data_IF_145990910219
#
_entry.id   IF_145990910219
#
_cell.length_a   1.000
_cell.length_b   1.000
_cell.length_c   1.000
_cell.angle_alpha   90.00
_cell.angle_beta   90.00
_cell.angle_gamma   90.00
#
_symmetry.space_group_name_H-M   'P 1'
#
loop_
_entity.id
_entity.type
_entity.pdbx_description
1 polymer ?
#
# COMPACT_ATOMS: atom_id res chain seq x y z
N UNK A 1 20.92 -39.59 22.48
CA UNK A 1 19.79 -39.38 21.09
C UNK A 1 20.23 -39.84 20.04
N UNK A 2 19.27 -41.13 19.79
CA UNK A 2 19.55 -41.93 19.05
C UNK A 2 18.61 -41.16 17.32
N UNK A 3 19.12 -41.19 16.49
CA UNK A 3 18.76 -41.01 14.91
C UNK A 3 19.49 -42.91 14.48
N UNK A 4 18.15 -43.08 14.51
CA UNK A 4 18.93 -44.54 14.04
C UNK A 4 19.04 -44.40 12.54
N UNK A 5 18.96 -43.74 11.56
CA UNK A 5 19.12 -43.42 10.24
C UNK A 5 19.75 -42.08 9.39
N UNK A 6 20.33 -42.37 9.13
CA UNK A 6 20.97 -41.42 8.49
C UNK A 6 20.23 -40.92 6.97
N UNK A 7 19.61 -39.57 6.45
CA UNK A 7 19.45 -39.74 5.35
C UNK A 7 20.20 -39.40 4.31
N UNK A 8 20.12 -40.70 3.34
CA UNK A 8 21.02 -41.21 1.86
C UNK A 8 20.50 -40.35 0.75
N UNK A 9 21.04 -39.84 -0.30
CA UNK A 9 20.37 -39.18 -1.37
C UNK A 9 19.69 -40.18 -2.07
N UNK A 10 19.77 -41.21 -1.91
CA UNK A 10 18.52 -42.21 -2.39
C UNK A 10 17.23 -42.44 -1.30
N UNK A 11 17.39 -41.75 -0.28
CA UNK A 11 15.89 -41.84 0.53
C UNK A 11 14.78 -40.93 0.19
N UNK A 12 13.94 -40.64 0.04
CA UNK A 12 12.28 -40.01 0.20
C UNK A 12 13.02 -38.72 0.90
N UNK A 13 12.98 -38.89 1.63
CA UNK A 13 13.00 -37.62 3.01
C UNK A 13 14.71 -36.60 1.97
N UNK A 14 15.57 -37.44 1.72
CA UNK A 14 16.32 -36.51 1.22
C UNK A 14 16.14 -35.78 -0.31
N UNK A 15 15.24 -36.40 -1.14
CA UNK A 15 15.13 -36.09 -2.28
C UNK A 15 13.74 -34.62 -2.02
N UNK A 16 13.23 -34.66 -0.83
CA UNK A 16 11.73 -33.58 -1.11
C UNK A 16 12.58 -32.90 0.39
N UNK A 17 13.47 -33.05 1.14
CA UNK A 17 14.85 -32.13 1.59
C UNK A 17 15.39 -31.23 0.37
N UNK A 18 15.70 -31.84 -0.69
CA UNK A 18 16.54 -31.27 -1.85
C UNK A 18 15.59 -30.29 -2.78
N UNK A 19 14.09 -30.56 -2.71
CA UNK A 19 13.44 -29.78 -3.83
C UNK A 19 12.78 -29.04 -2.95
N UNK A 20 13.08 -28.74 -1.48
CA UNK A 20 12.58 -28.03 -0.27
C UNK A 20 13.65 -26.67 -0.56
N UNK A 21 15.00 -27.31 -1.17
CA UNK A 21 15.85 -26.18 -0.76
C UNK A 21 16.25 -25.81 -1.81
N UNK A 22 15.88 -26.78 -3.21
CA UNK A 22 16.14 -25.77 -4.70
C UNK A 22 14.61 -24.69 -4.53
N UNK A 23 13.58 -25.04 -3.92
CA UNK A 23 12.48 -24.60 -3.94
C UNK A 23 12.69 -22.69 -3.33
N UNK A 24 13.73 -23.03 -2.02
CA UNK A 24 13.89 -21.71 -1.16
C UNK A 24 14.80 -20.90 -1.91
N UNK A 25 15.79 -21.48 -2.76
CA UNK A 25 17.17 -20.67 -3.74
C UNK A 25 16.34 -20.62 -4.61
N UNK A 26 15.74 -20.58 -5.35
CA UNK A 26 14.40 -19.94 -6.94
C UNK A 26 13.71 -18.97 -5.87
N UNK A 27 12.86 -19.21 -4.64
CA UNK A 27 12.64 -17.85 -4.17
C UNK A 27 13.26 -16.98 -3.96
N UNK A 28 14.48 -17.12 -2.88
CA UNK A 28 15.30 -15.92 -2.26
C UNK A 28 15.96 -15.16 -4.00
N UNK A 29 16.26 -15.65 -4.95
CA UNK A 29 16.50 -15.19 -6.33
C UNK A 29 15.62 -14.35 -6.79
N UNK A 30 14.66 -14.74 -7.00
CA UNK A 30 13.52 -14.36 -7.56
C UNK A 30 13.29 -13.07 -6.53
N UNK A 31 13.07 -13.00 -5.03
CA UNK A 31 13.26 -11.46 -4.26
C UNK A 31 14.15 -10.65 -4.25
N UNK A 32 15.19 -11.27 -4.39
CA UNK A 32 16.72 -9.98 -4.71
C UNK A 32 16.64 -9.48 -6.21
N UNK A 33 15.87 -10.33 -7.40
CA UNK A 33 15.74 -9.39 -8.35
C UNK A 33 14.74 -8.91 -8.27
N UNK A 34 13.84 -9.10 -8.03
CA UNK A 34 12.43 -7.84 -7.69
C UNK A 34 12.74 -6.61 -7.31
N UNK A 35 13.48 -7.16 -6.06
CA UNK A 35 13.99 -5.68 -4.80
C UNK A 35 14.75 -5.08 -6.02
N UNK A 36 15.67 -5.65 -6.68
CA UNK A 36 16.82 -4.96 -7.13
C UNK A 36 16.04 -3.83 -8.43
N UNK A 37 14.85 -4.30 -9.31
CA UNK A 37 14.70 -4.04 -10.86
C UNK A 37 13.53 -2.50 -9.48
N UNK A 38 12.60 -2.85 -8.61
CA UNK A 38 12.08 -2.11 -7.67
C UNK A 38 12.52 -0.99 -7.13
N UNK A 39 13.77 -1.22 -6.94
CA UNK A 39 14.72 -0.16 -6.47
C UNK A 39 15.35 0.58 -7.74
N UNK A 40 15.57 -0.04 -8.79
CA UNK A 40 16.48 0.82 -9.84
C UNK A 40 15.13 2.13 -11.03
N UNK A 41 14.26 1.56 -10.43
CA UNK A 41 12.67 1.82 -10.72
C UNK A 41 12.55 3.04 -9.86
N UNK A 42 12.77 3.38 -8.50
CA UNK A 42 13.02 4.58 -7.65
C UNK A 42 13.75 5.69 -7.89
N UNK A 43 14.83 5.02 -8.16
CA UNK A 43 16.01 5.96 -8.74
C UNK A 43 16.24 6.45 -10.25
N UNK A 44 15.39 5.67 -10.83
CA UNK A 44 14.54 6.46 -12.39
C UNK A 44 13.75 7.58 -12.51
N UNK A 45 12.99 7.44 -11.08
CA UNK A 45 11.74 8.39 -10.95
C UNK A 45 12.50 9.54 -9.98
N UNK A 46 13.39 9.22 -9.25
CA UNK A 46 14.71 10.13 -8.72
C UNK A 46 15.21 11.04 -9.25
N UNK A 47 16.04 10.63 -10.77
CA UNK A 47 16.40 10.88 -12.12
C UNK A 47 15.60 12.07 -12.62
N UNK A 48 14.45 12.06 -12.73
CA UNK A 48 13.47 12.51 -13.56
C UNK A 48 12.69 13.57 -12.92
N UNK A 49 12.64 13.97 -11.47
CA UNK A 49 12.39 14.27 -11.00
C UNK A 49 13.38 16.30 -11.18
N UNK A 50 12.23 17.42 -11.16
CA UNK A 50 12.35 18.76 -11.39
C UNK A 50 13.33 18.79 -10.06
N UNK A 51 14.33 19.60 -10.24
CA UNK A 51 15.39 20.55 -9.13
C UNK A 51 16.43 19.72 -8.71
N UNK A 52 16.52 18.35 -9.58
CA UNK A 52 18.07 18.08 -9.35
C UNK A 52 18.92 18.48 -9.41
N UNK A 53 19.87 18.94 -8.13
CA UNK A 53 21.32 19.78 -8.40
C UNK A 53 22.33 19.15 -9.11
N UNK A 54 23.18 19.65 -10.40
CA UNK A 54 24.35 18.69 -10.73
C UNK A 54 24.78 16.94 -9.75
N UNK A 55 25.00 17.69 -8.64
CA UNK A 55 26.28 16.72 -8.05
C UNK A 55 25.19 15.48 -7.68
N UNK A 56 23.76 15.85 -7.53
CA UNK A 56 22.92 14.60 -6.99
C UNK A 56 22.99 13.89 -8.48
N UNK A 57 21.99 14.47 -9.21
CA UNK A 57 22.55 13.45 -10.76
C UNK A 57 23.56 12.88 -11.09
N UNK A 58 25.01 13.15 -11.03
CA UNK A 58 25.77 12.52 -11.00
C UNK A 58 26.04 11.22 -10.50
N UNK A 59 25.84 11.46 -8.95
CA UNK A 59 25.72 9.83 -8.11
C UNK A 59 24.28 9.04 -8.58
N UNK A 60 22.97 9.92 -8.69
CA UNK A 60 21.82 8.84 -9.41
C UNK A 60 22.28 8.50 -10.47
N UNK A 61 23.08 8.96 -11.46
CA UNK A 61 23.80 7.72 -12.64
C UNK A 61 24.78 6.82 -12.42
N UNK A 62 25.30 7.22 -11.51
CA UNK A 62 26.30 6.45 -10.75
C UNK A 62 25.71 4.92 -10.04
N UNK A 63 24.46 5.01 -9.28
CA UNK A 63 23.91 4.25 -8.98
C UNK A 63 23.05 3.35 -9.53
N UNK A 64 22.60 4.07 -10.66
CA UNK A 64 21.95 3.18 -11.84
C UNK A 64 22.94 2.36 -12.92
N UNK A 65 24.34 2.87 -12.99
CA UNK A 65 25.26 2.07 -13.30
C UNK A 65 25.10 0.82 -12.86
N UNK A 66 25.53 0.89 -11.51
CA UNK A 66 25.83 0.30 -10.65
C UNK A 66 24.56 -1.19 -10.32
N UNK A 67 23.21 -0.41 -10.15
CA UNK A 67 22.13 -1.07 -9.90
C UNK A 67 21.95 -2.13 -11.44
N UNK A 68 22.43 -1.49 -12.44
CA UNK A 68 22.37 -2.38 -13.68
C UNK A 68 22.65 -3.61 -13.54
N UNK A 69 24.26 -3.09 -13.00
CA UNK A 69 25.05 -4.55 -12.99
C UNK A 69 24.11 -5.48 -11.68
N UNK A 70 24.12 -5.16 -11.05
CA UNK A 70 23.36 -5.96 -9.67
C UNK A 70 22.41 -6.90 -10.32
N UNK A 71 21.39 -6.56 -11.18
CA UNK A 71 20.29 -6.86 -11.44
C UNK A 71 20.73 -8.18 -12.63
N UNK A 72 22.11 -7.54 -13.16
CA UNK A 72 22.55 -8.78 -14.61
C UNK A 72 23.01 -9.76 -13.59
N UNK A 73 23.43 -10.03 -12.67
CA UNK A 73 24.31 -10.82 -11.67
C UNK A 73 23.07 -11.70 -11.27
N UNK A 74 22.07 -10.88 -10.77
CA UNK A 74 20.61 -11.66 -9.79
C UNK A 74 20.26 -12.32 -10.68
N UNK A 75 19.66 -11.54 -12.08
CA UNK A 75 19.19 -12.27 -13.53
C UNK A 75 20.18 -13.95 -14.17
N UNK A 76 21.24 -13.69 -13.63
CA UNK A 76 22.03 -14.88 -13.98
C UNK A 76 22.09 -15.78 -12.71
N UNK A 77 21.77 -15.43 -11.67
CA UNK A 77 21.23 -16.45 -10.33
C UNK A 77 20.28 -16.94 -10.38
N UNK A 78 18.87 -15.99 -10.82
CA UNK A 78 18.14 -16.57 -10.43
C UNK A 78 17.80 -17.09 -11.90
N UNK A 79 18.37 -17.16 -13.25
CA UNK A 79 18.24 -18.15 -14.02
C UNK A 79 18.72 -19.74 -13.83
N UNK A 80 19.80 -19.32 -13.18
CA UNK A 80 20.56 -20.52 -12.58
C UNK A 80 19.47 -21.65 -11.67
N UNK A 81 19.01 -20.77 -10.81
CA UNK A 81 17.71 -21.22 -9.73
C UNK A 81 16.73 -21.94 -10.52
N UNK A 82 16.15 -21.23 -11.25
CA UNK A 82 15.07 -21.64 -12.27
C UNK A 82 15.59 -23.03 -12.58
N UNK A 83 16.74 -22.91 -13.44
CA UNK A 83 16.97 -24.80 -14.38
C UNK A 83 17.48 -25.43 -13.58
N UNK A 84 17.36 -25.29 -12.33
CA UNK A 84 17.56 -26.29 -10.98
C UNK A 84 16.50 -26.92 -10.48
N UNK A 85 15.36 -26.35 -10.73
CA UNK A 85 13.72 -26.79 -10.44
C UNK A 85 13.32 -27.78 -11.15
N UNK A 86 12.57 -28.41 -10.66
CA UNK A 86 11.49 -29.72 -11.34
C UNK A 86 10.02 -29.02 -10.86
N UNK A 87 9.56 -28.99 -12.03
CA UNK A 87 9.84 -28.58 -13.65
C UNK A 87 10.52 -27.30 -13.34
N UNK A 88 11.48 -27.50 -14.58
CA UNK A 88 12.56 -26.37 -14.89
C UNK A 88 11.87 -24.85 -15.26
N UNK A 89 12.46 -23.99 -14.21
CA UNK A 89 11.30 -22.67 -13.96
C UNK A 89 11.37 -21.83 -15.50
N UNK A 90 10.82 -20.67 -16.03
CA UNK A 90 10.97 -19.75 -16.70
C UNK A 90 12.18 -18.81 -16.39
N UNK A 91 13.08 -19.14 -17.90
CA UNK A 91 14.19 -18.33 -17.75
C UNK A 91 13.73 -16.96 -18.43
N UNK A 92 15.07 -15.98 -17.98
CA UNK A 92 14.19 -14.29 -18.21
C UNK A 92 15.73 -14.06 -18.29
N UNK A 93 14.86 -13.01 -20.03
CA UNK A 93 15.79 -11.95 -20.46
C UNK A 93 15.88 -10.85 -19.99
N UNK A 94 17.22 -10.31 -20.64
CA UNK A 94 17.64 -8.60 -19.71
C UNK A 94 16.87 -7.68 -19.63
N UNK A 95 15.91 -8.02 -20.86
CA UNK A 95 14.76 -6.74 -21.52
C UNK A 95 13.93 -6.62 -20.99
N UNK A 96 12.94 -7.74 -20.92
CA UNK A 96 12.33 -8.39 -19.85
C UNK A 96 11.88 -7.76 -18.71
N UNK A 97 13.14 -7.81 -17.45
CA UNK A 97 13.38 -7.45 -16.37
C UNK A 97 13.64 -5.97 -16.23
N UNK A 98 13.96 -5.29 -17.68
CA UNK A 98 14.34 -3.97 -17.83
C UNK A 98 13.01 -3.07 -17.80
N UNK A 99 11.96 -3.40 -18.69
CA UNK A 99 10.78 -2.85 -19.11
C UNK A 99 10.06 -2.94 -17.53
N UNK A 100 9.41 -2.36 -17.70
CA UNK A 100 8.61 -1.24 -15.86
C UNK A 100 7.36 -2.05 -16.12
N UNK A 101 6.95 -2.41 -17.44
CA UNK A 101 5.69 -3.59 -17.14
C UNK A 101 6.04 -5.28 -16.88
N UNK A 102 7.13 -5.60 -16.62
CA UNK A 102 7.54 -6.55 -16.18
C UNK A 102 7.45 -6.55 -14.13
N UNK A 103 7.19 -5.75 -13.67
CA UNK A 103 6.79 -5.52 -12.04
C UNK A 103 6.01 -6.38 -11.60
N UNK A 104 4.68 -6.60 -12.55
CA UNK A 104 3.91 -7.43 -12.12
C UNK A 104 3.38 -8.61 -12.50
N UNK A 105 4.53 -9.21 -13.26
CA UNK A 105 4.99 -10.52 -13.91
C UNK A 105 5.67 -11.33 -12.57
N UNK A 106 6.67 -10.58 -11.20
CA UNK A 106 7.39 -11.22 -10.59
C UNK A 106 5.91 -11.87 -9.30
N UNK A 107 4.95 -11.69 -9.60
CA UNK A 107 4.04 -12.20 -8.69
C UNK A 107 3.52 -14.02 -9.14
N UNK A 108 3.94 -13.81 -10.51
CA UNK A 108 3.12 -15.06 -11.58
C UNK A 108 4.65 -16.07 -11.50
N UNK A 109 5.85 -15.38 -11.31
CA UNK A 109 7.14 -15.94 -11.13
C UNK A 109 7.10 -17.09 -9.07
N UNK A 110 6.01 -16.44 -8.48
CA UNK A 110 6.22 -16.65 -7.32
C UNK A 110 6.07 -18.40 -7.09
N UNK A 111 4.85 -18.46 -7.60
CA UNK A 111 4.57 -19.79 -7.76
C UNK A 111 4.68 -20.62 -9.16
N UNK A 112 5.97 -21.49 -9.06
CA UNK A 112 6.66 -22.36 -9.99
C UNK A 112 5.50 -23.50 -11.25
N UNK A 113 4.26 -24.04 -9.74
CA UNK A 113 3.66 -24.44 -10.08
C UNK A 113 2.41 -24.46 -11.07
N UNK A 114 2.07 -22.83 -11.12
CA UNK A 114 1.20 -21.97 -11.79
C UNK A 114 1.48 -22.01 -13.19
N UNK A 115 2.92 -22.15 -13.53
CA UNK A 115 3.15 -22.40 -15.16
C UNK A 115 3.27 -23.57 -16.06
N UNK A 116 2.30 -24.59 -15.02
CA UNK A 116 2.17 -25.82 -15.75
C UNK A 116 1.10 -25.69 -17.00
N UNK A 117 0.17 -24.76 -16.52
CA UNK A 117 -0.60 -24.37 -17.74
C UNK A 117 -0.84 -22.80 -17.71
N UNK A 118 -0.62 -22.66 -18.98
CA UNK A 118 -0.93 -21.11 -19.81
C UNK A 118 -2.18 -20.67 -19.63
N UNK A 119 -2.60 -20.24 -18.89
CA UNK A 119 -3.25 -19.31 -18.17
C UNK A 119 -4.04 -18.78 -19.26
N UNK A 120 -5.35 -18.17 -19.51
CA UNK A 120 -5.36 -17.44 -20.89
C UNK A 120 -5.14 -15.60 -20.09
N UNK A 121 -5.55 -15.65 -18.57
CA UNK A 121 -5.45 -14.99 -18.26
C UNK A 121 -4.20 -14.36 -17.71
N UNK A 122 -3.07 -15.03 -17.29
CA UNK A 122 -1.84 -14.55 -17.22
C UNK A 122 -0.96 -14.09 -18.61
N UNK A 123 -1.33 -14.34 -19.46
CA UNK A 123 -0.60 -13.56 -20.81
C UNK A 123 -0.67 -11.83 -20.66
N UNK A 124 0.27 -11.45 -20.99
CA UNK A 124 0.61 -10.33 -21.28
C UNK A 124 -0.73 -8.87 -21.70
N UNK A 125 -0.84 -8.97 -22.65
CA UNK A 125 -2.21 -8.77 -23.23
C UNK A 125 -3.40 -8.87 -22.34
N UNK A 126 -4.03 -10.08 -21.69
CA UNK A 126 -4.91 -10.31 -21.09
C UNK A 126 -5.09 -9.40 -19.95
N UNK A 127 -4.02 -9.48 -19.29
CA UNK A 127 -3.61 -8.98 -18.07
C UNK A 127 -3.53 -6.81 -18.04
N UNK A 128 -3.52 -6.69 -18.81
CA UNK A 128 -3.40 -5.80 -19.65
C UNK A 128 -5.13 -4.95 -19.16
N UNK A 129 -5.53 -5.80 -20.40
CA UNK A 129 -7.22 -5.70 -20.48
C UNK A 129 -7.80 -5.76 -18.86
N UNK A 130 -7.12 -7.12 -18.34
CA UNK A 130 -8.22 -7.05 -16.82
C UNK A 130 -8.00 -6.00 -16.15
N UNK A 131 -6.34 -5.49 -15.83
CA UNK A 131 -5.96 -4.35 -15.04
C UNK A 131 -7.20 -2.78 -15.53
N UNK A 132 -7.33 -2.62 -16.68
CA UNK A 132 -8.41 -1.78 -17.33
C UNK A 132 -9.76 -2.14 -16.80
N UNK A 133 -10.40 -3.09 -17.25
CA UNK A 133 -11.32 -3.66 -16.31
C UNK A 133 -11.70 -3.67 -15.39
N UNK A 134 -10.92 -4.23 -14.04
CA UNK A 134 -10.93 -3.95 -12.96
C UNK A 134 -10.85 -2.21 -12.49
N UNK A 135 -10.10 -1.90 -12.99
CA UNK A 135 -9.52 -0.28 -12.73
C UNK A 135 -11.00 0.38 -12.93
N UNK A 136 -11.61 -0.10 -13.81
CA UNK A 136 -13.63 0.14 -14.54
C UNK A 136 -14.60 0.22 -13.37
N UNK A 137 -14.19 -1.47 -12.67
CA UNK A 137 -15.54 -1.90 -11.50
C UNK A 137 -14.94 -1.23 -10.37
N UNK A 138 -13.64 -0.75 -9.87
CA UNK A 138 -13.04 -0.55 -8.56
C UNK A 138 -13.45 1.36 -8.78
N UNK A 139 -13.50 2.13 -10.38
CA UNK A 139 -13.78 3.22 -10.31
C UNK A 139 -14.93 3.65 -9.98
N UNK A 140 -16.61 2.81 -10.22
CA UNK A 140 -17.80 2.51 -9.69
C UNK A 140 -17.60 2.61 -8.00
N UNK A 141 -16.97 1.93 -7.03
CA UNK A 141 -16.98 1.19 -6.31
C UNK A 141 -16.24 3.09 -5.37
N UNK A 142 -15.01 3.59 -6.00
CA UNK A 142 -14.28 4.76 -5.80
C UNK A 142 -15.42 6.27 -5.55
N UNK A 143 -16.25 6.36 -6.86
CA UNK A 143 -17.24 7.25 -6.76
C UNK A 143 -18.17 7.16 -5.54
N UNK A 144 -18.56 6.02 -5.13
CA UNK A 144 -19.33 5.70 -4.08
C UNK A 144 -18.34 6.40 -2.75
N UNK A 145 -17.47 5.64 -2.47
CA UNK A 145 -16.54 6.40 -1.32
C UNK A 145 -16.06 7.66 -1.54
N UNK A 146 -16.04 8.39 -2.47
CA UNK A 146 -15.63 9.59 -2.37
C UNK A 146 -16.80 10.73 -2.41
N UNK A 147 -18.17 10.33 -2.89
CA UNK A 147 -19.72 10.81 -2.29
C UNK A 147 -19.76 10.60 -0.97
N UNK A 148 -19.45 9.66 0.25
CA UNK A 148 -18.96 9.60 1.43
C UNK A 148 -18.36 10.45 1.95
N UNK A 149 -16.90 10.24 1.62
CA UNK A 149 -15.82 11.53 2.11
C UNK A 149 -16.10 12.62 1.86
N UNK A 150 -16.75 12.88 0.67
CA UNK A 150 -16.63 14.39 0.39
C UNK A 150 -17.82 15.21 1.46
N UNK A 151 -18.96 14.01 1.97
CA UNK A 151 -20.14 14.64 2.43
C UNK A 151 -19.17 14.46 3.85
N UNK A 152 -18.59 13.94 4.32
CA UNK A 152 -17.58 14.07 5.41
C UNK A 152 -17.18 14.79 5.95
N UNK A 153 -16.49 15.19 4.91
CA UNK A 153 -15.31 16.80 4.62
C UNK A 153 -16.13 17.68 4.96
N UNK A 154 -17.20 17.93 3.86
CA UNK A 154 -18.32 19.19 4.09
C UNK A 154 -19.02 19.21 5.67
N UNK A 155 -19.31 18.22 6.56
CA UNK A 155 -20.06 18.13 7.37
C UNK A 155 -18.64 18.38 8.73
N UNK A 156 -17.76 17.93 8.84
CA UNK A 156 -16.36 18.33 9.36
C UNK A 156 -15.94 19.75 9.64
N UNK A 157 -16.18 20.45 8.45
CA UNK A 157 -15.82 21.54 7.92
C UNK A 157 -16.98 22.75 8.81
N UNK A 158 -18.36 22.06 8.17
CA UNK A 158 -19.22 22.88 9.77
C UNK A 158 -19.43 22.41 10.83
N UNK A 159 -18.94 21.15 11.22
CA UNK A 159 -18.80 21.08 12.50
C UNK A 159 -17.84 22.13 13.51
N UNK A 160 -16.32 21.83 12.47
CA UNK A 160 -15.22 22.16 13.10
C UNK A 160 -15.08 24.05 13.11
N UNK A 161 -16.13 24.76 12.07
CA UNK A 161 -16.53 26.17 12.59
C UNK A 161 -17.10 26.39 13.62
N UNK A 162 -18.46 25.65 13.61
CA UNK A 162 -19.46 25.62 14.94
C UNK A 162 -18.88 25.51 16.33
N UNK A 163 -17.94 24.54 16.30
CA UNK A 163 -16.90 24.22 17.70
C UNK A 163 -15.92 25.14 17.88
N UNK A 164 -15.25 26.35 17.15
CA UNK A 164 -14.54 27.11 17.23
C UNK A 164 -15.31 28.30 17.86
N UNK A 165 -15.97 29.04 17.18
CA UNK A 165 -16.85 29.83 17.27
C UNK A 165 -17.30 29.89 18.96
N UNK A 166 -17.75 28.91 19.00
CA UNK A 166 -18.47 28.82 20.37
C UNK A 166 -17.63 28.71 21.75
N UNK A 167 -16.21 27.83 20.78
CA UNK A 167 -15.13 28.41 21.93
C UNK A 167 -14.44 29.49 22.11
N UNK A 168 -14.83 29.86 20.85
CA UNK A 168 -13.75 31.71 21.01
C UNK A 168 -14.58 32.49 22.13
N UNK A 169 -16.42 32.21 22.01
CA UNK A 169 -17.11 33.04 22.89
C UNK A 169 -17.27 32.87 24.52
N UNK A 170 -16.92 31.57 24.71
CA UNK A 170 -16.45 30.54 25.87
C UNK A 170 -15.78 31.29 26.32
N UNK A 171 -14.46 31.51 25.68
CA UNK A 171 -13.28 32.18 26.46
C UNK A 171 -13.42 33.35 26.03
N UNK A 172 -13.99 34.35 25.36
CA UNK A 172 -14.02 35.36 25.81
C UNK A 172 -14.30 36.28 27.03
N UNK A 173 -15.11 35.34 27.78
CA UNK A 173 -15.38 36.01 29.11
C UNK A 173 -14.50 35.65 30.58
N UNK A 174 -13.55 34.86 29.99
CA UNK A 174 -12.49 33.76 31.09
C UNK A 174 -11.14 34.15 30.69
N UNK A 175 -10.63 34.15 29.42
CA UNK A 175 -9.38 34.53 28.86
C UNK A 175 -9.44 34.92 27.17
N UNK A 176 -9.21 36.13 27.69
CA UNK A 176 -9.71 37.15 25.90
C UNK A 176 -8.44 36.98 25.38
N UNK A 177 -6.80 36.48 25.68
CA UNK A 177 -6.13 36.10 25.12
C UNK A 177 -5.83 34.99 24.21
N UNK A 178 -6.70 33.88 24.84
CA UNK A 178 -7.05 32.54 24.34
C UNK A 178 -8.14 32.67 23.70
N UNK A 179 -8.92 33.50 23.52
CA UNK A 179 -9.91 33.79 22.50
C UNK A 179 -9.81 34.04 21.69
N UNK A 180 -8.64 34.94 21.46
CA UNK A 180 -8.09 35.64 20.19
C UNK A 180 -7.24 34.80 19.63
N UNK A 181 -6.17 33.62 20.32
CA UNK A 181 -5.87 32.76 19.34
C UNK A 181 -6.18 31.87 18.49
N UNK A 182 -7.60 31.61 19.91
CA UNK A 182 -8.84 30.68 19.16
C UNK A 182 -9.22 31.17 17.51
N UNK A 183 -9.64 32.37 17.66
CA UNK A 183 -9.96 33.49 16.58
C UNK A 183 -9.15 33.51 15.53
N UNK A 184 -8.11 33.32 15.42
CA UNK A 184 -7.00 33.73 14.28
C UNK A 184 -6.68 32.14 14.16
N UNK A 185 -6.82 31.42 14.77
CA UNK A 185 -7.21 29.63 14.28
C UNK A 185 -8.07 29.45 13.47
N UNK A 186 -9.44 29.74 13.67
CA UNK A 186 -10.96 29.87 13.34
C UNK A 186 -10.38 30.50 11.47
N UNK A 187 -9.87 31.84 11.85
CA UNK A 187 -9.88 32.50 10.42
C UNK A 187 -8.90 31.66 9.48
N UNK A 188 -8.03 30.99 10.02
CA UNK A 188 -6.93 30.73 9.31
C UNK A 188 -7.72 29.23 8.25
N UNK A 189 -8.64 28.24 9.38
CA UNK A 189 -9.17 26.92 9.29
C UNK A 189 -10.18 27.56 7.75
N UNK A 190 -10.76 28.58 8.29
CA UNK A 190 -11.68 28.97 7.41
C UNK A 190 -11.20 29.14 5.80
N UNK A 191 -10.35 30.03 5.81
CA UNK A 191 -9.11 30.07 4.34
C UNK A 191 -9.35 28.81 3.61
N UNK A 192 -8.91 27.77 4.36
CA UNK A 192 -8.64 26.36 3.68
C UNK A 192 -10.20 25.90 3.60
N UNK A 193 -11.13 25.97 4.08
CA UNK A 193 -12.15 25.21 4.08
C UNK A 193 -13.19 25.94 2.91
N UNK A 194 -12.97 27.14 2.94
CA UNK A 194 -13.63 28.10 1.43
C UNK A 194 -12.61 27.46 0.06
N UNK A 195 -11.65 26.95 0.37
CA UNK A 195 -10.91 26.45 -0.59
C UNK A 195 -11.28 25.24 -1.20
N UNK A 196 -11.77 24.30 -0.34
CA UNK A 196 -11.96 23.10 -0.27
C UNK A 196 -13.82 23.37 -0.97
N UNK A 197 -14.14 23.86 -0.19
CA UNK A 197 -16.19 24.17 -0.74
C UNK A 197 -15.97 24.61 -2.21
N UNK A 198 -14.58 25.63 -2.91
CA UNK A 198 -15.04 25.52 -4.28
C UNK A 198 -14.52 24.65 -4.63
N UNK A 199 -13.44 23.98 -4.69
CA UNK A 199 -13.01 22.61 -5.12
C UNK A 199 -14.30 21.79 -5.52
N UNK A 200 -15.24 21.56 -4.57
CA UNK A 200 -16.24 20.55 -4.39
C UNK A 200 -17.17 21.16 -5.52
N UNK A 201 -18.04 22.77 -5.42
CA UNK A 201 -18.70 23.09 -6.07
C UNK A 201 -18.32 23.31 -7.59
N UNK A 202 -17.00 23.32 -8.13
CA UNK A 202 -16.52 23.04 -9.31
C UNK A 202 -16.47 21.60 -9.90
N UNK A 203 -16.16 20.83 -9.16
CA UNK A 203 -16.47 19.03 -9.16
C UNK A 203 -17.77 18.91 -9.36
N UNK A 204 -18.89 19.45 -8.67
CA UNK A 204 -20.69 19.12 -9.15
C UNK A 204 -20.79 20.09 -10.42
N UNK A 205 -20.01 21.08 -10.56
CA UNK A 205 -20.41 21.75 -11.92
C UNK A 205 -19.39 21.35 -12.96
N UNK A 206 -18.58 21.01 -12.88
CA UNK A 206 -17.95 19.94 -14.25
C UNK A 206 -18.36 18.32 -14.22
N UNK A 207 -19.06 17.70 -13.55
CA UNK A 207 -19.87 16.75 -13.38
C UNK A 207 -21.20 16.68 -14.18
N UNK A 208 -21.86 17.75 -13.64
CA UNK A 208 -23.11 17.79 -13.83
C UNK A 208 -24.14 17.03 -13.62
N UNK A 209 -24.62 16.54 -14.79
CA UNK A 209 -25.86 15.32 -14.15
C UNK A 209 -25.22 14.10 -14.11
N UNK A 210 -24.11 13.94 -14.00
CA UNK A 210 -23.21 12.22 -13.48
C UNK A 210 -22.32 12.53 -12.37
N UNK A 211 -22.64 13.46 -11.33
CA UNK A 211 -22.73 13.94 -10.00
C UNK A 211 -23.45 13.05 -9.19
N UNK A 212 -23.03 11.99 -8.32
CA UNK A 212 -24.26 10.87 -7.50
C UNK A 212 -23.92 11.46 -5.89
N UNK A 213 -23.06 12.17 -6.11
CA UNK A 213 -22.87 12.79 -4.64
C UNK A 213 -23.93 13.75 -3.97
N UNK A 214 -23.68 14.06 -3.18
CA UNK A 214 -24.36 15.78 -2.26
C UNK A 214 -23.20 16.44 -1.62
N UNK A 215 -23.63 17.66 -1.58
CA UNK A 215 -22.63 18.86 -0.94
C UNK A 215 -23.65 19.23 0.13
N UNK A 216 -25.17 18.62 0.88
CA UNK A 216 -25.42 18.95 1.61
C UNK A 216 -25.04 18.45 3.06
N UNK A 217 -24.34 18.86 3.78
CA UNK A 217 -23.44 18.62 5.21
C UNK A 217 -24.46 17.61 5.81
N UNK A 218 -23.57 16.88 5.94
CA UNK A 218 -24.46 15.83 7.25
C UNK A 218 -24.66 16.15 8.12
N UNK A 219 -25.51 14.93 9.79
CA UNK A 219 -25.68 15.40 10.93
C UNK A 219 -24.74 14.54 11.83
N UNK A 220 -23.58 15.06 12.42
CA UNK A 220 -23.01 14.57 12.83
C UNK A 220 -23.29 14.02 14.47
N UNK A 221 -22.76 12.78 14.87
CA UNK A 221 -23.21 12.59 15.72
C UNK A 221 -22.02 12.26 16.51
N UNK A 222 -22.58 13.24 18.37
CA UNK A 222 -21.10 12.41 19.10
C UNK A 222 -20.64 11.44 18.80
N UNK A 223 -19.68 11.07 19.27
CA UNK A 223 -19.25 10.11 19.76
C UNK A 223 -19.53 9.22 20.77
N UNK A 224 -20.54 8.50 20.83
CA UNK A 224 -21.16 7.61 22.24
C UNK A 224 -20.14 7.63 23.01
N UNK A 225 -19.93 7.70 24.13
CA UNK A 225 -19.49 7.43 25.48
C UNK A 225 -19.16 6.42 25.42
N UNK A 226 -17.82 5.83 25.55
CA UNK A 226 -17.32 4.52 25.32
C UNK A 226 -18.24 3.71 27.10
N UNK A 227 -18.37 2.81 26.89
CA UNK A 227 -18.77 2.42 28.01
C UNK A 227 -17.57 2.60 29.03
N UNK A 228 -17.61 2.96 30.20
CA UNK A 228 -16.70 3.00 31.45
C UNK A 228 -16.56 1.51 31.74
N UNK A 229 -15.15 1.00 31.41
CA UNK A 229 -14.90 -0.31 32.19
C UNK A 229 -15.46 -0.36 33.49
N UNK A 230 -16.63 -1.30 33.81
CA UNK A 230 -16.90 -1.23 35.28
C UNK A 230 -15.60 -1.59 36.16
N UNK A 231 -15.71 -0.62 36.69
CA UNK A 231 -14.71 -1.03 38.32
C UNK A 231 -15.52 -1.68 39.27
N UNK A 232 -15.01 -2.77 39.41
CA UNK A 232 -15.00 -4.04 40.79
C UNK A 232 -16.07 -5.22 40.39
N UNK A 233 -14.87 -5.71 39.85
CA UNK A 233 -15.46 -7.13 39.59
C UNK A 233 -14.38 -7.39 41.14
N UNK A 234 -15.29 -7.36 42.09
CA UNK A 234 -14.35 -8.33 43.54
C UNK A 234 -14.03 -9.27 43.35
N UNK A 235 -12.60 -9.85 43.12
CA UNK A 235 -11.66 -10.62 43.16
C UNK A 235 -12.01 -11.43 44.54
N UNK A 236 -12.75 -11.66 45.22
CA UNK A 236 -12.77 -12.31 46.82
C UNK A 236 -12.81 -13.81 46.50
N UNK A 237 -13.58 -14.47 45.58
CA UNK A 237 -14.46 -15.45 45.58
C UNK A 237 -13.10 -16.92 45.06
N UNK A 238 -11.94 -16.73 44.85
CA UNK A 238 -11.20 -18.12 44.02
C UNK A 238 -9.99 -18.50 44.76
N UNK A 239 -10.08 -18.63 46.05
CA UNK A 239 -9.58 -19.69 46.94
C UNK A 239 -10.38 -20.07 47.96
N UNK A 240 -11.21 -21.50 47.83
CA UNK A 240 -11.36 -22.52 48.94
C UNK A 240 -12.15 -23.81 48.08
N UNK A 241 -11.37 -24.08 47.56
CA UNK A 241 -11.94 -25.71 46.61
C UNK A 241 -10.27 -26.33 46.20
N UNK A 242 -9.50 -26.89 47.67
CA UNK A 242 -8.32 -27.89 47.02
C UNK A 242 -7.61 -27.62 48.74
N UNK A 243 -8.66 -28.73 49.18
CA UNK A 243 -8.23 -29.54 50.27
C UNK A 243 -9.05 -31.16 51.00
#
# INVERSE_FOLDING_TARGET
MGVADRWEPTSPEWAEAAHLVSTRRYRLALLKLERLVIQRMFELTKMNLSQTGYKLRKHITKALQARSQAIRNALKTYNGAAASMVPSGRKLEWHEVVEYAFLADFDLLKDPEAFKEVQPWATPPARVLLDKYFKIERTKEEIIRCNIEIRRVITAIREEKIFLTRKEAELEETNPQLAWAVREYRLQRERYADTHLKRFKKLTEKAGPRFTGTLTPGVWLPPTPRPTPMEGVDESGRREAEA
#
